data_IF_431383165787
#
_entry.id   IF_431383165787
#
_cell.length_a   1.000
_cell.length_b   1.000
_cell.length_c   1.000
_cell.angle_alpha   90.00
_cell.angle_beta   90.00
_cell.angle_gamma   90.00
#
_symmetry.space_group_name_H-M   'P 1'
#
loop_
_entity.id
_entity.type
_entity.pdbx_description
1 polymer ?
#
# COMPACT_ATOMS: atom_id res chain seq x y z
N UNK A 1 6.37 -17.63 -0.09
CA UNK A 1 5.80 -18.17 -0.94
C UNK A 1 7.38 -18.21 -2.15
N UNK A 2 8.04 -19.23 -2.83
CA UNK A 2 8.86 -19.16 -3.91
C UNK A 2 8.23 -18.65 -5.12
N UNK A 3 6.90 -18.43 -5.71
CA UNK A 3 5.98 -18.11 -6.60
C UNK A 3 5.84 -16.72 -6.45
N UNK A 4 5.93 -15.78 -5.45
CA UNK A 4 5.80 -14.21 -5.29
C UNK A 4 6.44 -13.46 -6.35
N UNK A 5 8.08 -14.06 -6.34
CA UNK A 5 9.11 -13.32 -6.91
C UNK A 5 10.21 -13.95 -7.05
N UNK A 6 10.81 -13.67 -8.44
CA UNK A 6 12.39 -14.32 -8.76
C UNK A 6 13.24 -14.00 -7.68
N UNK A 7 13.21 -12.68 -6.89
CA UNK A 7 13.64 -12.55 -5.46
C UNK A 7 13.87 -13.39 -4.22
N UNK A 8 12.11 -13.80 -4.09
CA UNK A 8 11.87 -14.58 -3.17
C UNK A 8 12.28 -16.01 -3.29
N UNK A 9 12.06 -16.30 -4.49
CA UNK A 9 12.24 -17.78 -4.83
C UNK A 9 13.80 -17.95 -4.65
N UNK A 10 14.28 -17.03 -5.29
CA UNK A 10 16.13 -17.38 -4.77
C UNK A 10 16.45 -17.27 -2.88
N UNK A 11 15.62 -16.23 -2.32
CA UNK A 11 15.89 -16.47 -0.67
C UNK A 11 15.57 -17.44 -0.23
N UNK A 12 14.49 -17.73 -0.46
CA UNK A 12 13.87 -19.13 0.21
C UNK A 12 14.38 -20.41 -0.39
N UNK A 13 14.82 -20.52 -1.36
CA UNK A 13 16.01 -22.07 -1.92
C UNK A 13 17.07 -21.88 -1.10
N UNK A 14 17.73 -20.59 -1.08
CA UNK A 14 18.99 -20.77 -0.02
C UNK A 14 18.78 -20.73 1.27
N UNK A 15 17.81 -20.60 1.54
CA UNK A 15 17.52 -21.19 2.83
C UNK A 15 17.06 -22.77 3.14
N UNK A 16 16.11 -23.03 2.15
CA UNK A 16 15.91 -24.54 1.90
C UNK A 16 17.50 -25.40 1.98
N UNK A 17 18.50 -25.25 1.53
CA UNK A 17 19.85 -25.64 1.83
C UNK A 17 20.07 -25.55 3.08
N UNK A 18 19.99 -24.78 4.19
CA UNK A 18 20.60 -24.74 5.55
C UNK A 18 18.89 -25.03 6.49
N UNK A 19 18.21 -25.37 6.40
CA UNK A 19 17.12 -26.46 6.80
C UNK A 19 17.65 -26.88 8.40
N UNK A 20 16.91 -26.80 9.33
CA UNK A 20 17.15 -27.63 10.42
C UNK A 20 16.44 -29.06 10.28
N UNK A 21 14.98 -28.42 10.04
CA UNK A 21 14.05 -29.52 9.97
C UNK A 21 13.08 -28.91 8.31
N UNK A 22 12.24 -29.85 8.10
CA UNK A 22 11.21 -29.70 6.80
C UNK A 22 10.49 -28.21 7.17
N UNK A 23 10.52 -27.35 6.26
CA UNK A 23 9.99 -26.27 6.22
C UNK A 23 10.58 -25.11 7.21
N UNK A 24 11.53 -25.52 7.90
CA UNK A 24 12.00 -24.84 9.67
C UNK A 24 13.42 -24.46 8.72
N UNK A 25 13.86 -22.96 8.70
CA UNK A 25 15.36 -22.48 8.46
C UNK A 25 15.99 -21.39 9.56
N UNK A 26 17.33 -21.57 9.71
CA UNK A 26 17.99 -20.37 10.20
C UNK A 26 17.22 -19.35 9.95
N UNK A 27 16.81 -18.21 10.63
CA UNK A 27 16.92 -16.50 10.91
C UNK A 27 18.10 -15.86 10.23
N UNK A 28 18.53 -15.90 8.85
CA UNK A 28 19.50 -14.64 8.42
C UNK A 28 19.95 -13.82 8.65
N UNK A 29 18.95 -13.14 9.62
CA UNK A 29 19.73 -11.37 10.30
C UNK A 29 19.52 -11.95 11.82
N UNK A 30 18.52 -12.40 12.33
CA UNK A 30 18.49 -12.63 13.71
C UNK A 30 19.34 -14.08 14.33
N UNK A 31 20.30 -14.22 14.74
CA UNK A 31 20.67 -15.26 15.53
C UNK A 31 20.17 -16.20 16.53
N UNK A 32 19.84 -17.77 16.24
CA UNK A 32 19.47 -18.57 17.42
C UNK A 32 17.75 -18.28 16.95
N UNK A 33 17.20 -17.56 15.93
CA UNK A 33 15.79 -17.68 15.45
C UNK A 33 15.75 -18.57 14.37
N UNK A 34 14.46 -19.16 14.23
CA UNK A 34 13.99 -20.14 13.03
C UNK A 34 12.58 -19.47 12.43
N UNK A 35 12.95 -19.48 11.26
CA UNK A 35 11.64 -19.12 10.63
C UNK A 35 11.08 -20.35 9.60
N UNK A 36 9.62 -20.10 9.93
CA UNK A 36 8.52 -21.89 9.86
C UNK A 36 8.04 -21.04 8.57
N UNK A 37 8.23 -21.58 7.15
CA UNK A 37 7.83 -21.89 5.73
C UNK A 37 6.66 -22.71 6.03
N UNK A 38 5.29 -22.75 6.11
CA UNK A 38 4.49 -24.01 6.13
C UNK A 38 4.00 -23.94 4.49
N UNK A 39 4.04 -22.23 3.74
CA UNK A 39 3.53 -22.80 2.48
C UNK A 39 4.15 -22.26 1.26
N UNK A 40 5.62 -22.23 1.55
CA UNK A 40 6.58 -22.02 0.74
C UNK A 40 6.73 -22.34 -0.83
N UNK A 41 5.85 -23.62 -0.75
CA UNK A 41 6.18 -24.19 -2.48
C UNK A 41 4.49 -24.07 -2.98
N UNK A 42 3.38 -23.55 -1.82
CA UNK A 42 2.67 -23.12 -2.42
C UNK A 42 2.02 -22.24 -3.88
N UNK A 43 1.98 -22.74 -4.90
CA UNK A 43 1.07 -21.93 -5.92
C UNK A 43 -0.25 -20.79 -5.36
N UNK A 44 -0.07 -19.58 -6.63
CA UNK A 44 -1.62 -18.73 -6.35
C UNK A 44 -2.98 -19.81 -6.13
N UNK A 45 -2.62 -21.15 -7.33
CA UNK A 45 -3.61 -21.51 -7.20
C UNK A 45 -4.00 -22.70 -6.18
N UNK A 46 -3.24 -23.31 -5.31
CA UNK A 46 -3.25 -23.67 -4.22
C UNK A 46 -3.91 -22.75 -3.13
N UNK A 47 -3.04 -21.82 -2.95
CA UNK A 47 -4.15 -20.67 -2.30
C UNK A 47 -5.41 -20.29 -1.78
N UNK A 48 -5.84 -19.97 -3.34
CA UNK A 48 -7.20 -19.86 -3.84
C UNK A 48 -8.04 -21.39 -3.38
N UNK A 49 -7.61 -22.38 -3.49
CA UNK A 49 -8.33 -23.79 -3.64
C UNK A 49 -8.14 -24.18 -2.11
N UNK A 50 -7.92 -23.41 -0.99
CA UNK A 50 -7.86 -23.49 0.18
C UNK A 50 -8.37 -22.69 1.00
N UNK A 51 -8.52 -21.76 0.01
CA UNK A 51 -9.46 -20.39 0.89
C UNK A 51 -11.08 -20.75 0.57
N UNK A 52 -11.38 -21.26 -0.79
CA UNK A 52 -12.35 -21.66 -1.13
C UNK A 52 -13.06 -22.99 -0.82
N UNK A 53 -12.16 -23.84 -0.29
CA UNK A 53 -12.62 -24.99 0.58
C UNK A 53 -13.07 -24.68 1.93
N UNK A 54 -11.96 -24.02 2.94
CA UNK A 54 -12.00 -23.84 4.13
C UNK A 54 -12.43 -22.36 4.43
N UNK A 55 -13.44 -22.50 5.60
CA UNK A 55 -13.99 -21.04 6.19
C UNK A 55 -13.05 -20.34 6.52
N UNK A 56 -12.82 -18.86 6.80
CA UNK A 56 -12.04 -18.13 7.85
C UNK A 56 -12.66 -18.32 8.77
N UNK A 57 -11.60 -18.02 9.78
CA UNK A 57 -12.30 -18.27 11.55
C UNK A 57 -12.95 -16.70 12.15
N UNK A 58 -13.17 -15.53 10.75
CA UNK A 58 -13.42 -14.45 11.48
C UNK A 58 -15.30 -14.02 10.37
N UNK A 59 -15.69 -15.29 9.80
CA UNK A 59 -17.08 -15.21 8.99
C UNK A 59 -17.14 -14.45 8.03
N UNK A 60 -15.87 -13.84 7.05
CA UNK A 60 -15.72 -13.41 6.00
C UNK A 60 -15.99 -14.13 4.70
N UNK A 61 -16.57 -13.79 3.65
CA UNK A 61 -17.06 -15.04 2.76
C UNK A 61 -15.41 -15.09 1.93
N UNK A 62 -14.76 -16.19 1.67
CA UNK A 62 -13.74 -16.02 0.73
C UNK A 62 -14.16 -16.05 -0.84
N UNK A 63 -15.37 -16.08 -1.24
CA UNK A 63 -15.84 -15.74 -2.40
C UNK A 63 -16.27 -14.24 -2.54
N UNK A 64 -16.24 -13.57 -1.67
CA UNK A 64 -16.11 -12.35 -1.63
C UNK A 64 -14.73 -11.46 -2.10
N UNK A 65 -14.15 -12.29 -1.40
CA UNK A 65 -12.52 -11.89 -1.42
C UNK A 65 -12.27 -12.18 -3.21
N UNK A 66 -12.66 -13.38 -3.37
CA UNK A 66 -12.35 -13.94 -4.74
C UNK A 66 -12.71 -12.48 -5.69
N UNK A 67 -13.87 -12.12 -5.59
CA UNK A 67 -14.87 -11.10 -6.44
C UNK A 67 -14.02 -10.14 -6.51
N UNK A 68 -13.55 -9.49 -4.89
CA UNK A 68 -12.68 -8.16 -5.31
C UNK A 68 -11.57 -8.56 -6.38
N UNK A 69 -10.78 -9.55 -6.10
CA UNK A 69 -9.67 -9.65 -6.71
C UNK A 69 -9.91 -10.12 -8.13
N UNK A 70 -10.73 -10.35 -8.31
CA UNK A 70 -11.30 -10.79 -9.64
C UNK A 70 -11.92 -9.20 -10.79
N UNK A 71 -12.38 -8.28 -9.73
CA UNK A 71 -12.82 -7.43 -10.10
C UNK A 71 -11.44 -5.95 -10.41
N UNK A 72 -9.92 -6.53 -9.27
CA UNK A 72 -9.07 -5.58 -9.68
C UNK A 72 -8.05 -6.38 -10.50
N UNK A 73 -8.79 -7.37 -11.60
CA UNK A 73 -7.72 -7.33 -12.91
C UNK A 73 -8.45 -5.93 -14.29
N UNK A 74 -7.53 -6.05 -15.14
CA UNK A 74 -7.46 -5.38 -16.31
C UNK A 74 -9.20 -5.48 -16.80
N UNK A 75 -9.02 -7.38 -17.08
CA UNK A 75 -9.77 -8.20 -17.97
C UNK A 75 -10.67 -8.51 -16.96
N UNK A 76 -11.14 -8.30 -15.23
CA UNK A 76 -11.80 -9.26 -15.13
C UNK A 76 -12.13 -10.58 -15.16
N UNK A 77 -10.92 -10.69 -15.07
CA UNK A 77 -10.54 -12.52 -15.42
C UNK A 77 -10.16 -13.07 -13.37
N UNK A 78 -10.68 -14.27 -13.81
CA UNK A 78 -10.40 -15.26 -12.49
C UNK A 78 -8.98 -15.37 -11.95
N UNK A 79 -8.77 -15.00 -10.38
CA UNK A 79 -7.49 -15.44 -9.57
C UNK A 79 -6.61 -16.51 -9.92
N UNK A 80 -7.42 -17.82 -10.25
CA UNK A 80 -7.47 -18.99 -11.00
C UNK A 80 -7.19 -19.31 -12.08
N UNK A 81 -5.70 -20.28 -12.22
CA UNK A 81 -5.47 -20.00 -13.82
C UNK A 81 -5.56 -21.31 -14.18
N UNK A 82 -6.67 -20.91 -15.09
CA UNK A 82 -7.52 -22.51 -15.59
C UNK A 82 -6.14 -22.94 -16.79
N UNK A 83 -5.63 -22.33 -17.14
CA UNK A 83 -4.90 -22.91 -18.61
C UNK A 83 -3.95 -22.15 -17.80
N UNK A 84 -2.37 -23.14 -17.84
CA UNK A 84 -1.03 -22.62 -17.81
C UNK A 84 -0.27 -21.98 -18.83
N UNK A 85 -0.86 -21.46 -20.35
CA UNK A 85 -0.52 -21.22 -21.53
C UNK A 85 -0.66 -19.23 -20.79
N UNK A 86 -1.93 -18.94 -20.01
CA UNK A 86 -2.29 -17.88 -20.00
C UNK A 86 -1.46 -17.37 -18.62
N UNK A 87 -0.99 -16.33 -18.64
CA UNK A 87 -0.97 -15.74 -17.33
C UNK A 87 -1.48 -15.66 -16.29
N UNK A 88 -0.69 -15.83 -15.32
CA UNK A 88 -1.81 -15.61 -13.93
C UNK A 88 -2.36 -14.25 -13.40
N UNK A 89 -3.67 -14.24 -13.36
CA UNK A 89 -4.80 -13.10 -13.40
C UNK A 89 -4.02 -12.33 -11.99
N UNK A 90 -2.98 -13.13 -11.01
CA UNK A 90 -2.69 -13.14 -9.47
C UNK A 90 -1.66 -11.41 -9.89
N UNK A 91 -1.61 -10.70 -10.18
CA UNK A 91 -0.92 -9.71 -9.94
C UNK A 91 -1.76 -8.14 -9.29
N UNK A 92 -2.70 -8.81 -9.28
CA UNK A 92 -3.67 -7.40 -8.46
C UNK A 92 -3.10 -7.48 -6.84
N UNK A 93 -2.63 -6.50 -6.53
CA UNK A 93 -1.83 -6.19 -5.16
C UNK A 93 -2.94 -5.23 -4.33
N UNK A 94 -3.46 -5.34 -3.60
CA UNK A 94 -3.69 -4.86 -2.20
C UNK A 94 -2.67 -3.78 -1.40
N UNK A 95 -3.06 -3.19 -1.21
CA UNK A 95 -2.36 -1.94 0.10
C UNK A 95 -2.80 -0.88 0.58
N UNK A 96 -2.39 -0.09 0.84
CA UNK A 96 -2.64 1.20 1.57
C UNK A 96 -2.91 2.18 0.49
N UNK A 97 -3.85 2.73 0.06
CA UNK A 97 -4.20 3.37 -0.76
C UNK A 97 -3.64 5.15 -1.46
N UNK A 98 -3.04 5.45 -0.03
CA UNK A 98 -1.99 6.45 -0.37
C UNK A 98 -0.85 5.61 -0.56
N UNK A 99 -0.31 4.42 -1.02
CA UNK A 99 0.87 3.91 -1.04
C UNK A 99 1.69 4.46 -2.79
N UNK A 100 3.19 4.53 -2.20
CA UNK A 100 3.58 5.82 -3.40
C UNK A 100 4.72 4.77 -3.52
N UNK A 101 5.02 3.48 -3.11
CA UNK A 101 5.74 2.21 -3.71
C UNK A 101 5.81 1.82 -4.91
N UNK A 102 4.84 2.17 -5.30
CA UNK A 102 4.09 1.97 -6.80
C UNK A 102 4.28 2.86 -7.46
N UNK A 103 4.33 3.20 -8.95
CA UNK A 103 4.07 4.35 -9.70
C UNK A 103 2.72 4.58 -9.81
N UNK A 104 1.93 3.50 -10.31
CA UNK A 104 0.56 3.17 -10.29
C UNK A 104 -0.07 2.57 -9.65
N UNK A 105 -1.37 2.66 -9.25
CA UNK A 105 -2.10 1.50 -8.42
C UNK A 105 -3.38 0.87 -9.57
N UNK A 106 -2.83 0.10 -10.51
CA UNK A 106 -3.75 -0.91 -11.15
C UNK A 106 -4.62 -1.19 -11.03
N UNK A 107 -4.68 -1.77 -9.59
CA UNK A 107 -5.71 -2.46 -8.82
C UNK A 107 -6.86 -1.59 -8.37
N UNK A 108 -6.56 -0.69 -8.07
CA UNK A 108 -8.06 0.63 -7.80
C UNK A 108 -8.19 1.03 -9.17
N UNK A 109 -7.43 1.46 -9.99
CA UNK A 109 -7.84 1.61 -11.39
C UNK A 109 -8.73 0.03 -12.12
N UNK A 110 -8.34 -0.48 -11.65
CA UNK A 110 -9.44 -1.68 -12.79
C UNK A 110 -10.74 -1.67 -11.70
N UNK A 111 -10.63 -1.54 -10.33
CA UNK A 111 -11.94 -1.93 -9.40
C UNK A 111 -12.34 -0.62 -9.78
N UNK A 112 -12.21 0.46 -10.38
CA UNK A 112 -12.95 1.93 -10.63
C UNK A 112 -13.48 1.29 -12.05
N UNK A 113 -12.97 0.99 -12.75
CA UNK A 113 -13.30 0.77 -14.13
C UNK A 113 -14.36 -0.28 -14.41
N UNK A 114 -14.25 -1.67 -13.82
CA UNK A 114 -15.08 -2.96 -13.71
C UNK A 114 -16.15 -2.66 -12.83
N UNK A 115 -16.24 -1.30 -11.81
CA UNK A 115 -17.68 -1.34 -10.93
C UNK A 115 -17.69 0.00 -11.03
N UNK A 116 -18.89 0.48 -11.62
CA UNK A 116 -19.45 1.74 -11.33
C UNK A 116 -19.72 1.91 -9.67
N UNK A 117 -20.10 1.38 -9.22
CA UNK A 117 -20.38 1.19 -7.93
C UNK A 117 -19.18 1.96 -6.68
N UNK A 118 -17.97 1.82 -7.54
CA UNK A 118 -16.64 2.69 -6.89
C UNK A 118 -16.40 3.40 -7.72
N UNK A 119 -17.22 4.15 -8.56
CA UNK A 119 -16.31 5.21 -9.10
C UNK A 119 -16.43 6.81 -7.83
N UNK A 120 -16.66 6.72 -6.81
CA UNK A 120 -16.20 7.09 -6.26
C UNK A 120 -15.48 7.19 -5.30
N UNK A 121 -14.06 6.14 -5.60
CA UNK A 121 -12.94 6.24 -5.51
C UNK A 121 -11.79 6.57 -6.60
N UNK A 122 -12.67 7.17 -7.66
CA UNK A 122 -11.22 8.21 -8.63
C UNK A 122 -11.02 9.44 -7.68
N UNK A 123 -11.33 9.80 -6.83
CA UNK A 123 -10.96 11.03 -5.91
C UNK A 123 -9.78 10.56 -5.22
N UNK A 124 -9.91 9.76 -4.81
CA UNK A 124 -8.64 9.05 -3.46
C UNK A 124 -7.52 8.60 -4.81
N UNK A 125 -7.82 7.50 -5.82
CA UNK A 125 -6.77 7.49 -6.86
C UNK A 125 -6.15 8.40 -7.34
N UNK A 126 -7.56 9.98 -7.72
CA UNK A 126 -6.24 10.74 -8.38
C UNK A 126 -5.21 12.04 -7.29
N UNK A 127 -5.78 11.94 -6.08
CA UNK A 127 -5.06 11.74 -4.82
C UNK A 127 -3.57 11.20 -4.48
N UNK A 128 -3.78 10.15 -4.71
CA UNK A 128 -3.05 9.39 -4.80
C UNK A 128 -1.55 9.42 -5.54
N UNK A 129 -2.26 9.93 -6.73
CA UNK A 129 -1.05 9.85 -8.01
C UNK A 129 -0.27 11.51 -8.30
N UNK A 130 -1.64 12.09 -7.79
CA UNK A 130 -0.61 13.21 -7.36
C UNK A 130 0.20 13.58 -6.37
N UNK A 131 0.19 12.96 -5.42
CA UNK A 131 0.68 13.02 -3.86
C UNK A 131 1.81 11.37 -4.19
N UNK A 132 1.79 10.83 -5.24
CA UNK A 132 2.90 10.14 -5.48
C UNK A 132 3.57 10.48 -6.68
N UNK A 133 3.16 11.78 -7.71
CA UNK A 133 3.82 11.86 -8.33
C UNK A 133 5.25 12.42 -8.10
N UNK A 134 6.80 11.77 -9.11
CA UNK A 134 8.04 12.23 -8.58
C UNK A 134 8.46 13.44 -9.56
N UNK A 135 7.10 14.26 -10.36
CA UNK A 135 7.42 15.15 -11.30
C UNK A 135 7.34 16.38 -10.40
N UNK A 136 8.50 17.21 -10.11
CA UNK A 136 8.51 18.61 -9.17
C UNK A 136 8.69 17.99 -7.88
N UNK A 137 8.65 17.14 -7.51
CA UNK A 137 8.84 16.44 -6.14
C UNK A 137 10.46 17.16 -5.51
N UNK A 138 11.27 17.80 -6.52
CA UNK A 138 12.42 18.45 -5.82
C UNK A 138 11.93 20.08 -5.39
N UNK A 139 11.30 20.85 -6.30
CA UNK A 139 10.32 21.50 -5.42
C UNK A 139 9.98 21.97 -4.41
N UNK A 140 9.20 20.48 -4.40
CA UNK A 140 7.85 20.34 -3.18
C UNK A 140 8.99 20.20 -1.64
N UNK A 141 10.00 19.54 -1.61
CA UNK A 141 11.00 18.86 -0.56
C UNK A 141 12.21 19.51 -0.35
N UNK A 142 12.39 19.92 1.18
CA UNK A 142 13.47 20.50 1.05
C UNK A 142 14.85 19.72 1.67
N UNK A 143 16.13 20.13 1.09
CA UNK A 143 17.11 19.41 0.96
C UNK A 143 18.17 19.17 2.15
N UNK A 144 17.47 19.83 3.42
CA UNK A 144 17.68 19.13 5.04
C UNK A 144 17.23 17.81 5.63
N UNK A 145 17.53 17.06 5.16
CA UNK A 145 17.05 16.12 6.39
C UNK A 145 16.36 16.72 7.92
N UNK A 146 15.52 15.55 8.28
CA UNK A 146 15.35 16.23 9.80
C UNK A 146 15.82 16.65 10.63
N UNK A 147 17.12 16.37 10.77
CA UNK A 147 18.38 16.61 11.88
C UNK A 147 18.64 17.72 11.26
N UNK A 148 18.81 18.35 10.16
CA UNK A 148 19.10 19.68 9.78
C UNK A 148 20.55 19.80 8.82
N UNK A 149 20.67 18.41 8.40
CA UNK A 149 21.84 18.29 7.69
C UNK A 149 21.71 18.16 6.19
N UNK A 150 22.87 18.12 5.28
CA UNK A 150 22.51 17.93 3.85
C UNK A 150 23.22 16.46 3.81
N UNK A 151 22.67 15.62 3.00
CA UNK A 151 23.18 14.41 2.75
C UNK A 151 22.92 13.89 1.59
N UNK A 152 24.16 13.23 0.16
CA UNK A 152 23.61 13.02 -0.89
C UNK A 152 25.01 11.92 -1.08
N UNK A 153 25.10 11.59 -2.51
CA UNK A 153 25.73 11.01 -2.87
C UNK A 153 26.53 11.28 -4.47
N UNK A 154 27.53 11.36 -4.87
CA UNK A 154 27.97 11.86 -6.04
C UNK A 154 27.59 12.96 -6.72
N UNK A 155 27.56 14.01 -5.75
CA UNK A 155 26.94 15.24 -6.32
C UNK A 155 25.68 15.45 -6.29
N UNK A 156 24.68 14.52 -6.03
CA UNK A 156 23.19 14.34 -5.62
C UNK A 156 22.65 14.44 -4.14
N UNK A 157 22.25 15.90 -3.60
CA UNK A 157 21.65 15.79 -2.71
C UNK A 157 19.78 14.86 -2.63
N UNK A 158 20.10 14.21 -1.67
CA UNK A 158 18.83 13.37 -1.59
C UNK A 158 18.00 14.60 -0.50
N UNK A 159 16.39 14.12 -1.25
CA UNK A 159 15.45 15.12 -0.84
C UNK A 159 14.93 14.78 0.97
N UNK A 160 14.77 16.18 1.37
CA UNK A 160 14.21 16.06 3.11
C UNK A 160 13.00 15.61 2.85
N UNK A 161 12.53 16.27 4.21
CA UNK A 161 11.26 16.18 4.12
C UNK A 161 10.46 17.41 3.16
N UNK A 162 8.86 17.13 3.19
CA UNK A 162 7.91 18.33 2.28
C UNK A 162 8.24 20.03 3.17
N UNK A 163 8.42 20.64 2.41
CA UNK A 163 8.09 21.88 3.11
C UNK A 163 6.60 22.38 3.78
N UNK A 164 6.65 23.19 4.27
CA UNK A 164 5.43 23.35 5.27
C UNK A 164 4.49 23.19 4.24
N UNK A 165 4.46 25.09 3.28
CA UNK A 165 3.19 24.71 2.57
C UNK A 165 2.88 23.87 1.53
N UNK A 166 3.51 22.75 1.54
CA UNK A 166 3.26 21.79 0.77
C UNK A 166 2.54 20.27 1.40
N UNK A 167 2.65 20.54 2.88
CA UNK A 167 2.22 19.32 3.93
C UNK A 167 1.15 20.39 4.48
N UNK A 168 1.12 21.23 3.91
CA UNK A 168 -0.50 22.17 4.64
C UNK A 168 -1.47 21.65 3.58
N UNK A 169 -0.88 22.38 2.32
CA UNK A 169 -2.17 21.91 1.30
C UNK A 169 -2.14 20.07 0.88
N UNK A 170 -1.15 19.15 1.41
CA UNK A 170 -1.73 18.04 1.28
C UNK A 170 -2.63 17.47 2.15
N UNK A 171 -2.38 18.05 3.39
CA UNK A 171 -3.86 17.82 4.61
C UNK A 171 -5.12 18.33 3.96
N UNK A 172 -5.00 20.06 3.57
CA UNK A 172 -6.32 20.53 3.24
C UNK A 172 -6.56 20.08 1.73
N UNK A 173 -6.17 18.91 1.05
CA UNK A 173 -6.51 18.46 -0.05
C UNK A 173 -7.06 17.24 0.42
N UNK A 174 -6.71 16.36 1.57
CA UNK A 174 -7.29 15.34 2.32
C UNK A 174 -7.88 15.59 2.99
N UNK A 175 -8.46 16.20 3.77
CA UNK A 175 -9.93 16.75 4.45
C UNK A 175 -10.88 17.22 3.80
N UNK A 176 -10.16 17.99 2.15
CA UNK A 176 -11.77 18.09 1.21
C UNK A 176 -12.13 16.90 0.61
N UNK A 177 -11.36 15.69 0.38
CA UNK A 177 -11.36 14.85 -0.26
C UNK A 177 -12.42 14.18 0.80
N UNK A 178 -12.22 14.10 2.12
CA UNK A 178 -12.82 13.46 2.98
C UNK A 178 -14.76 13.64 3.25
N UNK A 179 -14.34 15.30 2.70
CA UNK A 179 -16.11 15.74 3.26
C UNK A 179 -16.43 15.64 1.86
N UNK A 180 -15.73 15.61 0.49
CA UNK A 180 -16.81 15.34 -0.43
C UNK A 180 -17.10 13.70 -0.61
N UNK A 181 -16.36 12.92 -0.25
CA UNK A 181 -16.54 11.51 -0.04
C UNK A 181 -18.07 11.20 0.96
N UNK A 182 -17.78 11.81 2.35
CA UNK A 182 -18.82 11.77 3.13
C UNK A 182 -20.51 12.82 2.53
N UNK A 183 -20.36 13.69 1.61
CA UNK A 183 -21.34 14.71 1.54
C UNK A 183 -21.65 13.61 -0.18
N UNK A 184 -21.23 13.01 -0.74
CA UNK A 184 -21.64 12.60 -2.54
C UNK A 184 -21.23 11.02 -2.42
N UNK A 185 -20.55 10.70 -1.57
CA UNK A 185 -20.13 9.31 -1.95
C UNK A 185 -21.37 7.86 -1.86
N UNK A 186 -21.40 6.40 -1.51
CA UNK A 186 -22.63 5.87 -0.94
C UNK A 186 -22.75 6.15 0.68
N UNK A 187 -23.98 6.01 1.11
CA UNK A 187 -24.58 6.16 1.92
C UNK A 187 -24.17 5.70 3.11
N UNK A 188 -22.92 4.34 3.33
CA UNK A 188 -22.49 3.42 3.21
C UNK A 188 -21.15 3.89 4.22
N UNK A 189 -20.21 5.37 3.53
CA UNK A 189 -19.03 6.16 3.48
C UNK A 189 -19.41 7.70 4.19
N UNK A 190 -21.07 7.66 4.47
CA UNK A 190 -21.20 8.94 5.22
C UNK A 190 -20.17 9.40 6.22
N UNK A 191 -19.99 8.46 7.05
CA UNK A 191 -19.00 8.51 8.24
C UNK A 191 -17.56 8.25 7.98
N UNK A 192 -16.88 7.66 6.74
CA UNK A 192 -15.61 7.62 6.08
C UNK A 192 -14.79 8.77 6.87
N UNK A 193 -13.41 8.46 8.24
CA UNK A 193 -12.47 8.83 8.30
C UNK A 193 -11.33 8.46 7.72
N UNK A 194 -10.99 9.52 6.51
CA UNK A 194 -9.51 9.33 6.52
C UNK A 194 -8.41 9.46 7.22
N UNK A 195 -8.57 10.63 7.79
CA UNK A 195 -7.77 11.33 8.78
C UNK A 195 -8.80 11.55 9.77
N UNK A 196 -8.43 10.99 11.33
CA UNK A 196 -8.97 11.16 12.39
C UNK A 196 -8.83 12.35 13.28
N UNK A 197 -9.75 13.20 14.31
CA UNK A 197 -9.03 14.29 15.28
C UNK A 197 -7.35 13.53 15.80
N UNK A 198 -7.43 12.98 16.26
CA UNK A 198 -6.15 12.71 17.06
C UNK A 198 -4.97 12.32 16.28
N UNK A 199 -5.05 12.39 15.32
CA UNK A 199 -4.03 12.31 14.15
C UNK A 199 -3.90 13.46 13.42
N UNK A 200 -5.03 14.41 13.46
CA UNK A 200 -4.95 16.31 13.27
C UNK A 200 -3.91 16.58 14.39
N UNK A 201 -4.26 16.24 15.51
CA UNK A 201 -3.86 16.30 16.68
C UNK A 201 -2.16 16.71 16.65
N UNK A 202 -2.19 15.20 16.39
CA UNK A 202 -0.62 14.69 16.55
C UNK A 202 0.62 15.21 15.37
N UNK A 203 0.00 15.62 14.47
CA UNK A 203 0.00 16.46 13.05
C UNK A 203 0.66 18.13 13.63
N UNK A 204 -0.35 18.91 14.24
CA UNK A 204 -0.29 19.77 14.79
C UNK A 204 0.61 19.87 15.93
N UNK A 205 0.77 18.71 16.78
CA UNK A 205 2.40 18.70 17.74
C UNK A 205 3.41 18.86 16.96
N UNK A 206 3.48 18.06 16.14
CA UNK A 206 4.92 17.53 15.67
C UNK A 206 5.23 18.84 14.76
N UNK A 207 4.46 19.83 14.73
CA UNK A 207 4.68 21.03 13.60
C UNK A 207 4.96 22.06 14.52
N UNK A 208 4.41 22.09 15.38
CA UNK A 208 5.11 23.20 17.03
C UNK A 208 5.90 22.43 17.20
N UNK A 209 5.88 21.53 17.84
CA UNK A 209 7.15 21.27 18.89
C UNK A 209 8.27 20.77 18.44
N UNK A 210 8.39 19.98 17.08
CA UNK A 210 9.54 19.41 17.06
C UNK A 210 10.25 20.49 15.54
N UNK A 211 9.21 20.87 14.62
CA UNK A 211 9.37 22.09 13.81
C UNK A 211 9.62 23.26 13.70
N UNK A 212 8.69 23.50 15.11
CA UNK A 212 9.03 24.93 15.49
C UNK A 212 8.20 25.87 14.61
N UNK A 213 6.98 25.43 13.56
CA UNK A 213 6.32 26.37 12.76
C UNK A 213 4.99 26.74 13.45
N UNK A 214 5.35 27.58 14.13
CA UNK A 214 4.58 28.97 14.44
C UNK A 214 3.47 28.90 13.54
N UNK A 215 2.23 29.33 13.96
CA UNK A 215 1.32 29.68 12.74
C UNK A 215 1.15 31.29 14.18
N UNK A 216 1.05 32.59 14.07
CA UNK A 216 0.78 33.31 14.66
C UNK A 216 -0.67 34.17 13.75
N UNK A 217 -0.74 33.66 12.98
CA UNK A 217 -2.22 34.16 12.21
C UNK A 217 -3.19 33.55 12.67
N UNK A 218 -3.31 32.46 13.47
CA UNK A 218 -4.86 31.76 13.69
C UNK A 218 -5.24 32.68 14.93
N UNK A 219 -6.41 33.26 14.81
CA UNK A 219 -6.96 33.61 16.54
C UNK A 219 -7.56 32.65 17.11
#
# INVERSE_FOLDING_TARGET
RKQESSRRNRTMTNLEKKRVRELLSPNPTLANELVFSPMEDWTDDDVWSFLLQYKNPWNYSNMDLMTMYRGATADNECPLQIDKSTPTCGKSRFGCWVCTMVEKDKSMEAMIFNDQEKEWMSTLLQFRNEFGNEDGDRERRSFRRMKGNLQGNYGKLFHGPYKKEVREYWLERLLNIQKEIQENGPEEFSNLELIRIPELQAIRRIWVNDKHEFDDSLP
#
